data_IF_176142242187
#
_entry.id   IF_176142242187
#
_cell.length_a   1.000
_cell.length_b   1.000
_cell.length_c   1.000
_cell.angle_alpha   90.00
_cell.angle_beta   90.00
_cell.angle_gamma   90.00
#
_symmetry.space_group_name_H-M   'P 1'
#
loop_
_entity.id
_entity.type
_entity.pdbx_description
1 polymer ?
#
# COMPACT_ATOMS: atom_id res chain seq x y z
N UNK A 1 10.32 20.28 13.18
CA UNK A 1 11.22 19.63 14.52
C UNK A 1 11.57 20.08 15.83
N UNK A 2 12.56 20.94 15.48
CA UNK A 2 13.36 22.49 16.50
C UNK A 2 12.16 22.65 17.49
N UNK A 3 10.28 23.33 17.01
CA UNK A 3 9.90 23.18 18.13
C UNK A 3 8.80 22.55 18.61
N UNK A 4 9.11 21.13 18.43
CA UNK A 4 8.82 20.18 18.99
C UNK A 4 9.76 19.82 19.95
N UNK A 5 11.16 19.63 20.08
CA UNK A 5 12.04 19.35 20.33
C UNK A 5 12.19 20.13 21.86
N UNK A 6 12.20 21.25 21.53
CA UNK A 6 12.05 21.84 22.62
C UNK A 6 10.67 21.91 23.81
N UNK A 7 9.82 21.53 23.42
CA UNK A 7 8.73 20.81 24.62
C UNK A 7 9.04 19.32 24.89
N UNK A 8 9.23 18.58 23.99
CA UNK A 8 9.73 17.20 24.31
C UNK A 8 10.66 17.10 25.55
N UNK A 9 11.58 17.82 25.64
CA UNK A 9 12.46 18.07 26.72
C UNK A 9 11.85 18.01 27.74
N UNK A 10 10.85 19.00 28.30
CA UNK A 10 9.99 19.07 29.35
C UNK A 10 8.64 17.37 29.73
N UNK A 11 8.43 17.04 28.63
CA UNK A 11 7.65 16.43 28.59
C UNK A 11 8.42 14.92 29.45
N UNK A 12 9.58 15.09 28.82
CA UNK A 12 10.78 14.01 29.20
C UNK A 12 10.93 13.98 31.23
N UNK A 13 11.21 15.06 31.35
CA UNK A 13 11.26 15.64 32.74
C UNK A 13 10.31 15.61 33.56
N UNK A 14 8.70 15.97 32.86
CA UNK A 14 7.76 15.27 33.29
C UNK A 14 7.48 13.70 33.50
N UNK A 15 8.00 13.55 33.42
CA UNK A 15 7.64 11.66 32.82
C UNK A 15 6.26 11.23 31.89
N UNK A 16 6.11 12.47 31.05
CA UNK A 16 5.41 11.62 29.98
C UNK A 16 5.88 10.46 29.16
N UNK A 17 4.61 9.44 29.18
CA UNK A 17 5.16 8.17 28.49
C UNK A 17 5.10 8.30 27.36
N UNK A 18 6.81 7.63 26.24
CA UNK A 18 6.89 7.48 24.98
C UNK A 18 7.56 9.14 24.49
N UNK A 19 7.40 9.75 25.95
CA UNK A 19 8.59 11.44 25.55
C UNK A 19 10.15 11.38 25.04
N UNK A 20 10.68 10.29 25.97
CA UNK A 20 11.88 9.97 25.59
C UNK A 20 12.26 9.30 24.47
N UNK A 21 11.23 8.01 24.03
CA UNK A 21 11.48 7.49 22.70
C UNK A 21 11.64 8.87 21.61
N UNK A 22 10.20 9.45 21.90
CA UNK A 22 10.40 10.60 20.78
C UNK A 22 11.30 11.73 20.91
N UNK A 23 11.45 12.22 21.78
CA UNK A 23 13.22 12.74 21.66
C UNK A 23 14.41 12.19 20.78
N UNK A 24 14.24 10.68 21.15
CA UNK A 24 15.43 9.86 20.69
C UNK A 24 15.53 9.98 19.13
N UNK A 25 13.71 9.46 18.94
CA UNK A 25 13.16 9.62 17.17
C UNK A 25 13.74 11.32 16.59
N UNK A 26 13.21 11.98 17.57
CA UNK A 26 13.31 13.84 16.71
C UNK A 26 14.83 13.93 16.43
N UNK A 27 15.21 13.83 17.50
CA UNK A 27 17.32 13.96 17.22
C UNK A 27 17.84 13.04 16.22
N UNK A 28 17.30 11.97 15.82
CA UNK A 28 17.60 10.90 14.51
C UNK A 28 17.30 11.33 13.20
N UNK A 29 15.51 12.04 13.06
CA UNK A 29 15.01 13.01 12.11
C UNK A 29 15.98 13.72 12.15
N UNK A 30 16.14 14.78 12.76
CA UNK A 30 16.52 16.03 12.54
C UNK A 30 18.12 16.36 11.97
N UNK A 31 19.14 14.65 12.42
CA UNK A 31 20.15 14.92 11.77
C UNK A 31 20.00 14.24 10.09
N UNK A 32 18.88 13.60 9.49
CA UNK A 32 18.85 13.94 8.23
C UNK A 32 18.28 15.02 7.71
N UNK A 33 17.47 15.52 7.97
CA UNK A 33 16.89 16.64 7.99
C UNK A 33 18.01 17.72 7.59
N UNK A 34 19.00 18.22 8.60
CA UNK A 34 19.78 18.63 8.29
C UNK A 34 21.08 18.56 7.20
N UNK A 35 20.95 17.35 6.61
CA UNK A 35 21.77 17.45 5.54
C UNK A 35 21.14 17.11 4.12
N UNK A 36 20.08 17.79 4.57
CA UNK A 36 18.55 17.79 3.35
C UNK A 36 18.08 16.25 2.68
N UNK A 37 18.20 15.39 3.88
CA UNK A 37 17.24 13.93 3.60
C UNK A 37 16.39 14.06 4.05
N UNK A 38 15.81 13.28 3.62
CA UNK A 38 13.71 13.07 3.99
C UNK A 38 13.34 12.15 5.53
N UNK A 39 12.88 12.97 6.35
CA UNK A 39 12.63 12.37 7.76
C UNK A 39 12.33 10.62 7.88
N UNK A 40 12.18 9.63 6.65
CA UNK A 40 11.72 8.71 6.57
C UNK A 40 13.42 7.73 6.32
N UNK A 41 14.51 8.39 6.03
CA UNK A 41 15.49 8.11 6.22
C UNK A 41 16.27 7.63 7.51
N UNK A 42 15.23 8.20 8.29
CA UNK A 42 16.06 7.58 9.96
C UNK A 42 15.95 6.50 10.14
N UNK A 43 16.71 5.93 11.18
CA UNK A 43 16.70 4.31 11.00
C UNK A 43 16.20 4.75 13.04
N UNK A 44 14.85 4.39 12.58
CA UNK A 44 14.23 4.17 14.20
C UNK A 44 13.97 3.17 14.54
N UNK A 45 14.02 2.47 16.11
CA UNK A 45 13.37 1.80 16.63
C UNK A 45 11.73 1.63 16.50
N UNK A 46 11.05 0.77 16.84
CA UNK A 46 9.54 0.50 17.02
C UNK A 46 9.16 1.40 17.52
N UNK A 47 9.72 1.49 18.86
CA UNK A 47 9.23 2.16 19.85
C UNK A 47 9.43 4.07 19.52
N UNK A 48 10.28 4.69 19.13
CA UNK A 48 10.56 5.54 18.51
C UNK A 48 9.49 5.69 17.14
N UNK A 49 9.79 5.00 16.34
CA UNK A 49 8.51 5.19 14.97
C UNK A 49 6.94 5.24 15.68
N UNK A 50 6.61 4.22 16.55
CA UNK A 50 4.91 4.69 17.57
C UNK A 50 5.18 6.16 18.42
N UNK A 51 6.00 6.59 18.88
CA UNK A 51 5.96 7.45 19.31
C UNK A 51 6.03 9.22 18.70
N UNK A 52 6.82 8.97 17.46
CA UNK A 52 6.65 10.01 16.66
C UNK A 52 5.97 10.20 15.64
N UNK A 53 4.98 9.41 15.23
CA UNK A 53 4.21 8.95 14.23
C UNK A 53 2.91 10.02 14.20
N UNK A 54 2.21 10.38 15.62
CA UNK A 54 1.44 11.44 15.79
C UNK A 54 1.43 12.64 15.90
N UNK A 55 3.13 13.06 15.48
CA UNK A 55 3.51 14.08 14.54
C UNK A 55 3.33 14.89 13.33
N UNK A 56 2.78 13.18 12.46
CA UNK A 56 2.36 13.72 11.03
C UNK A 56 3.30 14.32 9.69
N UNK A 57 4.43 13.97 10.25
CA UNK A 57 5.28 14.61 9.75
C UNK A 57 5.62 13.92 8.04
N UNK A 58 5.37 15.24 7.08
CA UNK A 58 5.27 15.18 5.66
C UNK A 58 6.74 14.17 4.87
N UNK A 59 7.72 14.67 5.40
CA UNK A 59 8.64 13.47 4.87
C UNK A 59 9.41 12.38 5.67
N UNK A 60 7.82 12.04 6.33
CA UNK A 60 8.08 10.28 6.99
C UNK A 60 6.77 9.83 6.03
N UNK A 61 5.75 10.33 5.24
CA UNK A 61 5.23 10.05 4.39
C UNK A 61 5.50 9.04 3.25
N UNK A 62 5.45 7.69 3.49
CA UNK A 62 5.53 6.92 1.69
C UNK A 62 5.66 7.74 0.48
N UNK A 63 6.22 7.46 -0.65
CA UNK A 63 6.21 8.25 -1.98
C UNK A 63 5.87 7.72 -3.16
N UNK A 64 5.45 7.51 -3.76
CA UNK A 64 5.52 7.13 -5.22
C UNK A 64 6.16 8.36 -6.10
N UNK A 65 7.32 7.71 -6.92
CA UNK A 65 7.65 8.72 -8.86
C UNK A 65 6.64 8.57 -9.61
N UNK A 66 6.14 9.25 -10.43
CA UNK A 66 5.08 9.20 -11.28
C UNK A 66 5.85 10.01 -12.27
N UNK A 67 6.45 9.32 -13.14
CA UNK A 67 7.73 9.71 -14.11
C UNK A 67 6.71 9.60 -15.52
N UNK A 68 6.28 11.05 -15.73
CA UNK A 68 5.20 11.31 -16.95
C UNK A 68 6.13 11.72 -18.59
N UNK A 69 6.08 10.69 -19.19
CA UNK A 69 6.43 10.81 -20.57
C UNK A 69 5.49 10.21 -21.89
N UNK A 70 5.98 10.89 -23.03
CA UNK A 70 5.23 10.89 -24.25
C UNK A 70 5.12 9.49 -24.34
N UNK A 71 3.70 9.27 -25.47
CA UNK A 71 3.32 8.18 -26.00
C UNK A 71 4.70 6.75 -26.14
N UNK A 72 5.34 7.23 -26.91
CA UNK A 72 6.45 6.14 -27.89
C UNK A 72 6.97 5.85 -26.41
N UNK A 73 7.65 6.08 -25.50
CA UNK A 73 8.29 6.01 -24.51
C UNK A 73 7.12 5.52 -23.31
N UNK A 74 6.25 4.99 -23.47
CA UNK A 74 5.51 4.69 -22.17
C UNK A 74 5.61 3.06 -21.93
N UNK A 75 6.49 2.40 -22.76
CA UNK A 75 6.77 0.69 -22.62
C UNK A 75 7.85 0.73 -22.56
N UNK A 76 9.35 1.72 -22.51
CA UNK A 76 10.27 1.26 -22.41
C UNK A 76 11.07 2.19 -21.66
N UNK A 77 10.59 3.35 -21.29
CA UNK A 77 10.68 4.87 -20.90
C UNK A 77 11.85 5.44 -21.44
N UNK A 78 12.55 6.51 -20.80
CA UNK A 78 13.46 7.20 -21.42
C UNK A 78 14.47 7.72 -20.63
N UNK A 79 15.32 8.43 -21.32
CA UNK A 79 16.76 8.54 -20.55
C UNK A 79 16.73 9.54 -19.36
N UNK A 80 15.61 10.01 -19.10
CA UNK A 80 15.05 10.96 -18.10
C UNK A 80 14.08 9.75 -16.45
N UNK A 81 13.36 9.08 -17.39
CA UNK A 81 12.85 7.71 -16.56
C UNK A 81 14.33 6.90 -15.75
N UNK A 82 15.13 6.84 -16.37
CA UNK A 82 16.57 6.58 -16.02
C UNK A 82 17.23 7.09 -14.66
N UNK A 83 17.08 8.32 -15.40
CA UNK A 83 17.65 9.50 -14.13
C UNK A 83 16.71 9.29 -12.95
N UNK A 84 15.47 9.18 -12.88
CA UNK A 84 14.16 9.22 -11.80
C UNK A 84 14.84 8.17 -11.11
N UNK A 85 15.00 6.71 -11.58
CA UNK A 85 15.31 5.27 -11.39
C UNK A 85 16.91 5.61 -10.07
N UNK A 86 17.66 6.45 -10.97
CA UNK A 86 18.96 6.17 -10.58
C UNK A 86 18.54 7.27 -9.18
N UNK A 87 18.34 8.30 -9.23
CA UNK A 87 17.75 9.12 -7.98
C UNK A 87 17.24 8.32 -6.90
N UNK A 88 15.91 7.48 -7.38
CA UNK A 88 15.00 7.06 -6.36
C UNK A 88 15.97 5.55 -5.16
N UNK A 89 16.42 5.12 -6.23
CA UNK A 89 17.92 4.20 -5.94
C UNK A 89 18.56 4.59 -4.80
N UNK A 90 19.99 6.09 -5.12
CA UNK A 90 20.48 6.89 -4.22
C UNK A 90 19.74 7.29 -2.87
N UNK A 91 18.61 7.25 -3.17
CA UNK A 91 18.40 7.88 -1.72
C UNK A 91 17.14 7.69 -0.92
N UNK A 92 17.20 5.91 -1.48
CA UNK A 92 16.33 4.97 -1.05
C UNK A 92 15.03 5.23 -0.59
N UNK A 93 14.14 6.21 -1.43
CA UNK A 93 12.91 6.59 -0.71
C UNK A 93 11.80 5.65 -0.90
N UNK A 94 11.94 4.94 -2.36
CA UNK A 94 11.22 3.70 -2.58
C UNK A 94 11.79 2.93 -3.94
N UNK A 95 11.37 1.85 -3.90
CA UNK A 95 12.00 0.89 -4.43
C UNK A 95 11.03 1.04 -6.32
N UNK A 96 10.03 2.21 -5.81
CA UNK A 96 8.81 2.02 -7.47
C UNK A 96 8.68 3.13 -8.29
N UNK A 97 9.41 3.54 -9.38
CA UNK A 97 8.87 4.33 -10.05
C UNK A 97 7.72 3.90 -11.47
N UNK A 98 7.07 4.93 -11.08
CA UNK A 98 5.88 4.38 -12.40
C UNK A 98 5.97 5.24 -13.58
N UNK A 99 6.18 4.65 -14.69
CA UNK A 99 6.10 5.25 -15.82
C UNK A 99 4.77 5.50 -16.53
N UNK A 100 4.10 6.40 -16.76
CA UNK A 100 2.82 7.40 -17.15
C UNK A 100 2.65 7.96 -18.30
N UNK A 101 1.94 8.34 -19.07
CA UNK A 101 1.76 9.30 -20.23
C UNK A 101 0.20 9.81 -19.83
N UNK A 102 0.29 11.07 -19.17
CA UNK A 102 -0.72 11.79 -18.97
C UNK A 102 -1.49 11.93 -19.82
N UNK A 103 -0.98 12.24 -21.50
CA UNK A 103 -1.76 12.39 -22.32
C UNK A 103 -2.63 10.92 -22.89
N UNK A 104 -1.82 10.08 -22.79
CA UNK A 104 -2.60 8.84 -23.30
C UNK A 104 -3.76 8.16 -22.11
N UNK A 105 -3.58 8.46 -20.90
CA UNK A 105 -4.60 8.60 -19.86
C UNK A 105 -5.70 9.19 -20.08
N UNK A 106 -6.27 10.73 -21.00
CA UNK A 106 -6.38 11.32 -21.06
C UNK A 106 -7.33 10.82 -22.17
N UNK A 107 -6.49 10.52 -23.15
CA UNK A 107 -7.21 9.76 -24.35
C UNK A 107 -8.26 8.60 -23.75
N UNK A 108 -7.99 7.59 -23.06
CA UNK A 108 -8.17 6.49 -22.90
C UNK A 108 -9.47 6.77 -21.99
N UNK A 109 -9.65 7.39 -21.48
CA UNK A 109 -11.03 8.03 -20.50
C UNK A 109 -12.31 8.33 -21.27
N UNK A 110 -12.08 8.72 -22.56
CA UNK A 110 -13.19 8.53 -23.70
C UNK A 110 -13.79 7.62 -24.74
N UNK A 111 -12.70 6.43 -24.39
CA UNK A 111 -12.91 5.24 -24.65
C UNK A 111 -13.25 4.24 -24.46
N UNK A 112 -14.11 3.44 -24.89
CA UNK A 112 -14.48 2.05 -24.29
C UNK A 112 -13.95 0.92 -24.20
N UNK A 113 -14.12 0.18 -23.32
CA UNK A 113 -12.86 -0.95 -22.95
C UNK A 113 -12.37 -1.91 -23.88
N UNK A 114 -12.98 -1.97 -25.17
CA UNK A 114 -12.47 -2.70 -26.18
C UNK A 114 -11.31 -1.62 -26.89
N UNK A 115 -11.57 -0.14 -27.12
CA UNK A 115 -11.17 0.05 -27.52
C UNK A 115 -9.76 0.72 -26.84
N UNK A 116 -10.04 0.42 -25.71
CA UNK A 116 -8.59 1.06 -24.72
C UNK A 116 -7.67 0.22 -24.87
N UNK A 117 -8.47 -1.52 -24.90
CA UNK A 117 -7.23 -2.77 -24.53
C UNK A 117 -6.07 -2.65 -26.02
N UNK A 118 -7.33 -2.39 -27.14
CA UNK A 118 -6.22 -2.47 -28.75
C UNK A 118 -5.57 -1.20 -28.29
N UNK A 119 -6.19 0.01 -28.05
CA UNK A 119 -4.95 1.07 -28.21
C UNK A 119 -3.99 0.75 -27.17
N UNK A 120 -3.66 0.31 -26.22
CA UNK A 120 -2.70 0.53 -25.38
C UNK A 120 -2.05 -1.01 -25.86
N UNK A 121 -2.69 -2.09 -26.40
CA UNK A 121 -1.86 -3.10 -27.43
C UNK A 121 -0.86 -2.91 -28.07
N UNK A 122 -1.03 -1.24 -29.09
CA UNK A 122 -0.65 -0.82 -30.23
C UNK A 122 0.71 0.20 -29.45
N UNK A 123 0.47 0.43 -28.03
CA UNK A 123 1.46 0.65 -27.41
C UNK A 123 2.73 0.25 -26.51
N UNK A 124 2.58 -1.51 -27.19
CA UNK A 124 3.28 -2.28 -25.99
C UNK A 124 2.81 -2.39 -24.66
N UNK A 125 1.84 -1.82 -23.98
CA UNK A 125 1.81 -1.96 -22.85
C UNK A 125 0.46 -2.64 -23.03
N UNK A 126 0.16 -3.20 -21.36
CA UNK A 126 -0.96 -3.64 -20.85
C UNK A 126 -1.64 -3.49 -20.01
N UNK A 127 -1.36 -2.62 -19.67
CA UNK A 127 -2.34 -2.30 -18.20
C UNK A 127 -2.22 -0.01 -18.53
N UNK A 128 -3.65 0.95 -18.54
CA UNK A 128 -2.87 2.08 -18.25
C UNK A 128 -1.71 2.61 -17.35
N UNK A 129 -1.22 3.25 -17.52
CA UNK A 129 -0.24 4.32 -16.02
C UNK A 129 -1.26 4.49 -14.91
N UNK A 130 -2.71 5.06 -15.61
CA UNK A 130 -3.87 5.07 -13.68
C UNK A 130 -3.71 3.33 -13.31
N UNK A 131 -4.50 2.60 -14.17
CA UNK A 131 -4.29 1.43 -13.48
C UNK A 131 -2.78 1.00 -12.30
N UNK A 132 -2.00 1.02 -13.18
CA UNK A 132 -0.36 0.82 -12.46
C UNK A 132 -0.31 1.71 -11.48
N UNK A 133 -0.46 3.17 -11.19
CA UNK A 133 -0.56 3.89 -10.51
C UNK A 133 -1.35 3.33 -8.89
N UNK A 134 -2.72 3.02 -9.60
CA UNK A 134 -3.42 2.42 -8.25
C UNK A 134 -2.93 1.49 -7.40
N UNK A 135 -2.41 0.25 -8.38
CA UNK A 135 -1.43 -1.00 -8.08
C UNK A 135 -0.71 -0.37 -6.81
N UNK A 136 0.31 0.54 -6.97
CA UNK A 136 1.64 0.74 -6.50
C UNK A 136 0.95 1.29 -5.34
N UNK A 137 0.52 2.83 -5.51
CA UNK A 137 -0.38 2.62 -4.43
C UNK A 137 -1.04 2.11 -3.19
N UNK A 138 -1.86 1.42 -3.23
CA UNK A 138 -2.35 0.16 -2.13
C UNK A 138 -1.14 -0.75 -2.01
N UNK A 139 -0.11 -0.82 -2.92
CA UNK A 139 1.30 -1.83 -2.18
C UNK A 139 1.81 -1.09 -1.58
N UNK A 140 1.77 0.22 -1.72
CA UNK A 140 2.87 1.47 -0.51
C UNK A 140 2.16 1.64 0.75
N UNK A 141 0.46 1.65 0.84
CA UNK A 141 0.15 1.96 2.00
C UNK A 141 -0.12 0.33 2.23
N UNK A 142 0.28 -0.24 1.78
CA UNK A 142 0.63 -1.78 2.61
C UNK A 142 -0.76 -2.29 2.64
N UNK A 143 -2.23 -1.69 1.62
CA UNK A 143 -3.29 -2.76 1.37
C UNK A 143 -3.27 -3.73 0.78
N UNK A 144 -4.59 -4.78 0.77
CA UNK A 144 -5.02 -5.45 0.00
C UNK A 144 -6.35 -5.61 0.20
N UNK A 145 -6.64 -6.51 -0.77
CA UNK A 145 -8.50 -7.27 -1.25
C UNK A 145 -8.66 -8.01 -0.95
N UNK A 146 -9.83 -8.41 -0.11
CA UNK A 146 -10.33 -9.71 -0.12
C UNK A 146 -11.87 -9.73 -0.50
N UNK A 147 -13.01 -10.82 -1.17
CA UNK A 147 -13.58 -10.75 -1.61
C UNK A 147 -14.84 -11.51 -0.61
N UNK A 148 -15.98 -10.55 -0.64
CA UNK A 148 -17.19 -11.21 -0.23
C UNK A 148 -18.21 -11.80 -1.56
N UNK A 149 -18.69 -12.90 -1.67
CA UNK A 149 -19.79 -13.43 -2.72
C UNK A 149 -20.55 -13.98 -2.54
N UNK A 150 -21.81 -13.53 -2.83
CA UNK A 150 -22.63 -14.24 -2.71
C UNK A 150 -24.00 -13.73 -4.07
N UNK A 151 -24.63 -14.52 -4.36
CA UNK A 151 -25.94 -14.43 -5.48
C UNK A 151 -26.36 -13.21 -5.76
N UNK A 152 -26.59 -12.06 -4.02
CA UNK A 152 -26.99 -10.90 -4.75
C UNK A 152 -26.03 -9.65 -4.79
N UNK A 153 -24.78 -10.17 -4.14
CA UNK A 153 -23.36 -9.00 -3.83
C UNK A 153 -22.28 -10.02 -4.41
N UNK A 154 -21.33 -9.25 -4.79
CA UNK A 154 -19.83 -9.88 -4.76
C UNK A 154 -19.19 -8.32 -4.71
N UNK A 155 -18.69 -8.44 -3.74
CA UNK A 155 -17.74 -7.38 -3.25
C UNK A 155 -16.38 -7.53 -2.55
N UNK A 156 -15.25 -6.35 -3.17
CA UNK A 156 -13.91 -5.98 -2.67
C UNK A 156 -13.52 -5.13 -1.71
N UNK A 157 -13.14 -5.51 -0.45
CA UNK A 157 -12.85 -5.49 0.92
C UNK A 157 -11.78 -4.94 0.76
N UNK A 158 -11.41 -3.57 1.01
CA UNK A 158 -9.75 -3.07 1.39
C UNK A 158 -8.95 -3.55 3.03
N UNK A 159 -8.24 -4.17 3.49
CA UNK A 159 -7.43 -4.57 4.21
C UNK A 159 -6.32 -4.18 4.33
N UNK A 160 -5.63 -4.08 5.54
CA UNK A 160 -3.90 -3.60 5.38
C UNK A 160 -3.33 -5.31 5.48
N UNK A 161 -2.12 -5.08 5.11
CA UNK A 161 -1.08 -6.43 4.84
C UNK A 161 -0.92 -6.35 6.30
N UNK A 162 -1.15 -8.07 7.02
CA UNK A 162 -0.91 -8.59 8.79
C UNK A 162 -2.33 -8.85 9.25
N UNK A 163 -3.16 -8.36 8.75
CA UNK A 163 -4.34 -8.35 10.05
C UNK A 163 -5.49 -9.52 9.16
N UNK A 164 -5.70 -10.29 10.72
CA UNK A 164 -6.47 -11.29 11.27
C UNK A 164 -7.57 -10.98 10.64
N UNK A 165 -8.18 -12.58 10.52
CA UNK A 165 -9.35 -12.30 10.12
C UNK A 165 -10.67 -11.46 10.80
N UNK A 166 -10.71 -11.35 12.18
CA UNK A 166 -11.39 -10.74 12.86
C UNK A 166 -11.62 -9.32 12.82
N UNK A 167 -10.35 -8.63 12.24
CA UNK A 167 -9.81 -7.26 12.14
C UNK A 167 -10.41 -7.05 10.47
N UNK A 168 -10.52 -7.86 9.58
CA UNK A 168 -10.84 -7.72 8.31
C UNK A 168 -12.55 -8.30 7.92
N UNK A 169 -13.15 -8.92 9.43
CA UNK A 169 -14.36 -8.95 9.21
C UNK A 169 -14.64 -7.47 9.63
N UNK A 170 -14.63 -7.29 10.36
CA UNK A 170 -14.94 -5.75 11.40
C UNK A 170 -14.90 -4.68 10.24
N UNK A 171 -13.99 -4.67 9.01
CA UNK A 171 -14.37 -3.92 7.50
C UNK A 171 -15.65 -3.77 7.07
N UNK A 172 -16.99 -4.96 7.26
CA UNK A 172 -17.57 -5.47 7.03
C UNK A 172 -18.75 -4.48 8.13
N UNK A 173 -18.52 -5.03 9.26
CA UNK A 173 -19.55 -5.08 10.15
C UNK A 173 -18.51 -4.44 11.66
N UNK A 174 -18.74 -3.71 12.68
CA UNK A 174 -18.04 -3.47 13.87
C UNK A 174 -18.46 -4.61 14.86
N UNK A 175 -19.44 -5.71 14.94
CA UNK A 175 -19.69 -6.36 15.83
C UNK A 175 -19.48 -7.73 15.10
N UNK A 176 -18.81 -7.66 13.85
CA UNK A 176 -18.43 -9.40 13.16
C UNK A 176 -16.54 -9.49 13.93
N UNK A 177 -16.38 -7.84 13.86
CA UNK A 177 -14.97 -8.18 14.44
C UNK A 177 -14.96 -8.76 16.39
N UNK A 178 -16.43 -8.15 16.90
CA UNK A 178 -16.15 -8.35 18.53
C UNK A 178 -16.64 -9.70 18.65
N UNK A 179 -18.07 -10.46 17.86
CA UNK A 179 -18.51 -11.32 17.96
C UNK A 179 -17.33 -12.43 16.87
N UNK A 180 -16.99 -11.91 16.40
CA UNK A 180 -15.66 -13.15 15.66
C UNK A 180 -15.90 -14.62 16.17
N UNK A 181 -16.24 -15.59 15.59
CA UNK A 181 -16.22 -17.14 15.84
C UNK A 181 -15.22 -17.81 15.00
N UNK A 182 -15.73 -17.50 13.89
CA UNK A 182 -14.67 -18.50 12.28
C UNK A 182 -14.95 -17.81 10.88
N UNK A 183 -14.16 -17.57 10.01
CA UNK A 183 -14.26 -17.37 8.77
C UNK A 183 -14.43 -18.75 7.74
N UNK A 184 -14.99 -19.02 6.89
CA UNK A 184 -15.11 -20.10 5.73
C UNK A 184 -13.94 -19.29 4.67
N UNK A 185 -13.05 -19.60 4.63
CA UNK A 185 -11.92 -18.60 3.80
C UNK A 185 -11.92 -19.85 2.26
N UNK A 186 -11.61 -19.33 0.81
CA UNK A 186 -10.97 -19.88 0.06
C UNK A 186 -9.74 -19.06 -0.83
N UNK A 187 -8.97 -19.25 -1.29
CA UNK A 187 -8.17 -18.19 -2.01
C UNK A 187 -8.24 -18.36 -3.49
N UNK A 188 -8.32 -17.19 -4.13
CA UNK A 188 -8.80 -16.94 -5.29
C UNK A 188 -8.88 -17.52 -6.08
N UNK A 189 -7.48 -17.92 -6.19
CA UNK A 189 -7.21 -19.06 -7.91
C UNK A 189 -8.19 -20.25 -7.49
N UNK A 190 -8.14 -20.71 -6.21
CA UNK A 190 -8.94 -21.86 -6.42
C UNK A 190 -10.08 -21.64 -6.59
N UNK A 191 -10.73 -20.41 -5.98
CA UNK A 191 -12.42 -20.14 -6.01
C UNK A 191 -12.79 -20.09 -7.18
N UNK A 192 -11.69 -19.40 -8.35
CA UNK A 192 -11.92 -19.15 -10.18
C UNK A 192 -11.88 -20.66 -10.70
N UNK A 193 -10.84 -21.56 -10.08
CA UNK A 193 -10.58 -23.05 -10.75
C UNK A 193 -11.55 -23.53 -10.37
N UNK A 194 -12.37 -23.61 -9.46
CA UNK A 194 -13.57 -24.42 -8.94
C UNK A 194 -14.90 -23.84 -9.33
N UNK A 195 -15.19 -22.89 -9.57
CA UNK A 195 -16.35 -21.85 -10.58
C UNK A 195 -17.33 -21.64 -9.47
N UNK A 196 -17.78 -22.49 -8.46
CA UNK A 196 -18.22 -22.26 -7.38
C UNK A 196 -18.06 -22.50 -5.60
N UNK A 197 -18.62 -21.82 -4.81
CA UNK A 197 -18.36 -22.41 -3.47
C UNK A 197 -18.36 -23.89 -3.42
N UNK A 198 -19.76 -24.53 -3.69
CA UNK A 198 -19.80 -25.57 -3.68
C UNK A 198 -18.60 -26.54 -4.24
N UNK A 199 -18.49 -25.98 -5.47
CA UNK A 199 -16.94 -26.68 -6.00
C UNK A 199 -15.81 -26.62 -5.49
N UNK A 200 -15.49 -25.46 -4.50
CA UNK A 200 -14.61 -25.64 -3.87
C UNK A 200 -14.63 -26.90 -2.25
N UNK A 201 -16.14 -26.64 -2.03
CA UNK A 201 -15.87 -27.83 -1.00
C UNK A 201 -16.13 -28.64 -0.81
N UNK A 202 -16.52 -29.58 -2.34
CA UNK A 202 -16.57 -30.75 -2.25
C UNK A 202 -15.35 -30.80 -2.63
N UNK A 203 -14.19 -30.31 -3.40
CA UNK A 203 -12.66 -30.43 -3.35
C UNK A 203 -11.93 -29.95 -2.14
N UNK A 204 -12.36 -29.88 -0.97
CA UNK A 204 -12.12 -30.07 0.26
C UNK A 204 -11.11 -28.37 0.53
N UNK A 205 -11.40 -27.47 -0.48
CA UNK A 205 -10.24 -26.28 -0.16
C UNK A 205 -11.04 -24.97 0.33
N UNK A 206 -12.19 -25.57 0.90
CA UNK A 206 -13.25 -24.24 2.13
C UNK A 206 -12.16 -24.68 3.18
N UNK A 207 -11.60 -23.77 3.51
CA UNK A 207 -11.45 -23.63 4.98
C UNK A 207 -12.13 -23.15 6.40
N UNK A 208 -11.96 -23.68 6.97
CA UNK A 208 -12.35 -22.81 8.38
C UNK A 208 -11.37 -22.29 9.25
N UNK A 209 -11.56 -20.85 9.48
CA UNK A 209 -10.51 -20.13 10.15
C UNK A 209 -10.63 -19.39 11.17
N UNK A 210 -10.02 -19.49 12.06
CA UNK A 210 -10.21 -18.97 13.47
C UNK A 210 -9.51 -17.42 13.76
N UNK A 211 -9.56 -16.97 14.41
CA UNK A 211 -8.88 -15.81 15.20
C UNK A 211 -7.47 -15.62 14.92
N UNK A 212 -7.27 -16.62 14.84
CA UNK A 212 -5.35 -16.17 14.64
C UNK A 212 -4.91 -16.08 12.86
N UNK A 213 -6.00 -16.36 11.81
CA UNK A 213 -5.95 -16.54 10.50
C UNK A 213 -5.15 -15.64 10.03
N UNK A 214 -4.49 -15.19 9.60
CA UNK A 214 -3.55 -13.69 9.18
C UNK A 214 -4.10 -14.14 7.39
N UNK A 215 -5.27 -13.31 6.95
CA UNK A 215 -5.93 -12.53 5.36
C UNK A 215 -3.51 -12.40 4.61
N UNK A 216 -3.24 -13.73 4.52
CA UNK A 216 -1.71 -13.77 3.31
C UNK A 216 -2.87 -14.29 2.07
N UNK A 217 -2.11 -13.43 0.45
CA UNK A 217 -1.82 -13.96 -0.31
C UNK A 217 -0.21 -14.19 -0.56
N UNK A 218 -0.05 -15.27 -0.89
CA UNK A 218 1.66 -15.06 -1.35
C UNK A 218 1.53 -14.30 -2.17
N UNK A 219 2.95 -13.64 -2.09
CA UNK A 219 3.04 -12.65 -3.28
C UNK A 219 3.62 -13.40 -4.61
N UNK A 220 2.36 -13.47 -5.55
CA UNK A 220 3.11 -13.45 -7.05
C UNK A 220 3.54 -11.93 -6.85
#
# INVERSE_FOLDING_TARGET
>A
IEKRMKKVDKDVVNGVKGAKEEKEGLVKIMAQLDVGKLARSAVLTEAEQKAVKPLCLLTMKPTIYAANVAEGDLSTGNKFVEAVREYVKETGDTDEVAVVSAQVEAELKDMDREDRDEYLASLDVKESGCETLVKSCFKLLGLRTYFTCGPEESRAWTIKVGWKAPQAAGVIHNDFEKGFIKAATVSFDNMIACGSEEGAKEKGLLRIEGKDYVFVIDAR
#
